data_IF_982674297779
#
_entry.id   IF_982674297779
#
_cell.length_a   1.000
_cell.length_b   1.000
_cell.length_c   1.000
_cell.angle_alpha   90.00
_cell.angle_beta   90.00
_cell.angle_gamma   90.00
#
_symmetry.space_group_name_H-M   'P 1'
#
loop_
_entity.id
_entity.type
_entity.pdbx_description
1 polymer ?
#
# COMPACT_ATOMS: atom_id res chain seq x y z
N UNK A 1 8.40 -7.31 -5.21
CA UNK A 1 7.03 -7.91 -5.25
C UNK A 1 6.33 -7.53 -3.50
N UNK A 2 5.12 -6.85 -4.49
CA UNK A 2 4.12 -6.59 -3.17
C UNK A 2 3.13 -7.66 -2.53
N UNK A 3 3.28 -7.82 -1.48
CA UNK A 3 1.84 -9.13 -0.94
C UNK A 3 1.56 -8.39 0.58
N UNK A 4 0.39 -9.04 0.51
CA UNK A 4 -0.13 -9.00 2.18
C UNK A 4 0.52 -9.88 3.20
N UNK A 5 0.45 -9.35 4.19
CA UNK A 5 0.85 -10.13 5.47
C UNK A 5 -0.11 -9.95 6.33
N UNK A 6 -0.17 -11.06 7.35
CA UNK A 6 -1.13 -10.78 8.50
C UNK A 6 -0.15 -10.75 9.58
N UNK A 7 -0.66 -9.17 10.07
CA UNK A 7 -0.16 -8.82 11.55
C UNK A 7 -1.41 -9.27 12.81
N UNK A 8 -0.54 -9.13 14.07
CA UNK A 8 -1.33 -9.80 15.02
C UNK A 8 -2.68 -8.43 15.58
N UNK A 9 -3.45 -9.71 15.32
CA UNK A 9 -4.99 -8.89 15.43
C UNK A 9 -5.68 -9.22 14.02
N UNK A 10 -6.57 -8.47 13.66
CA UNK A 10 -7.48 -8.99 12.55
C UNK A 10 -7.16 -7.85 11.18
N UNK A 11 -5.59 -7.10 11.64
CA UNK A 11 -5.12 -6.30 10.76
C UNK A 11 -4.12 -7.33 9.51
N UNK A 12 -4.50 -6.44 8.17
CA UNK A 12 -3.32 -6.99 6.91
C UNK A 12 -2.68 -5.61 6.50
N UNK A 13 -1.48 -6.32 5.97
CA UNK A 13 -1.18 -4.82 5.67
C UNK A 13 0.12 -5.42 4.23
N UNK A 14 0.33 -4.18 3.37
CA UNK A 14 1.03 -4.59 2.50
C UNK A 14 2.93 -4.42 2.20
N UNK A 15 3.25 -5.19 2.41
CA UNK A 15 4.61 -5.59 2.53
C UNK A 15 5.38 -5.68 0.99
N UNK A 16 6.76 -5.68 1.35
CA UNK A 16 7.55 -5.38 -0.20
C UNK A 16 8.94 -6.33 0.40
N UNK A 17 9.07 -7.08 -0.58
CA UNK A 17 10.48 -7.71 -1.09
C UNK A 17 10.63 -7.55 -2.34
N UNK A 18 12.34 -7.55 -2.50
CA UNK A 18 13.01 -7.59 -3.58
C UNK A 18 13.66 -9.25 -3.66
N UNK A 19 13.90 -8.99 -5.11
CA UNK A 19 14.73 -10.58 -4.95
C UNK A 19 15.33 -10.84 -6.77
N UNK A 20 16.76 -11.36 -6.59
CA UNK A 20 17.13 -10.97 -7.76
C UNK A 20 17.02 -12.49 -8.73
N UNK A 21 16.42 -13.96 -8.51
CA UNK A 21 16.12 -15.30 -8.76
C UNK A 21 14.90 -15.26 -8.67
N UNK A 22 13.65 -13.98 -8.22
CA UNK A 22 12.49 -14.82 -7.76
C UNK A 22 12.35 -15.56 -6.71
N UNK A 23 13.52 -16.89 -6.21
CA UNK A 23 13.20 -17.68 -5.72
C UNK A 23 13.63 -17.09 -3.83
N UNK A 24 14.67 -16.75 -4.43
CA UNK A 24 15.33 -16.17 -2.87
C UNK A 24 14.40 -14.53 -2.29
N UNK A 25 13.47 -14.42 -1.12
CA UNK A 25 13.19 -13.11 -1.23
C UNK A 25 13.74 -12.02 -0.15
N UNK A 26 14.22 -10.75 0.19
CA UNK A 26 14.51 -9.68 1.05
C UNK A 26 13.19 -9.16 1.25
N UNK A 27 13.33 -9.18 2.46
CA UNK A 27 12.12 -7.98 3.06
C UNK A 27 12.68 -6.91 2.71
N UNK A 28 11.77 -6.07 2.94
CA UNK A 28 12.03 -4.47 3.49
C UNK A 28 13.05 -4.11 4.47
N UNK A 29 13.37 -3.79 5.11
CA UNK A 29 13.17 -3.13 6.67
C UNK A 29 12.50 -1.84 6.56
N UNK A 30 11.67 -1.90 6.10
CA UNK A 30 11.33 -0.02 6.32
C UNK A 30 9.69 -0.41 5.48
N UNK A 31 9.04 -1.85 5.51
CA UNK A 31 7.77 -2.36 5.64
C UNK A 31 6.84 -1.99 6.61
N UNK A 32 5.86 -1.68 6.67
CA UNK A 32 5.08 -1.66 5.46
C UNK A 32 4.73 -0.39 4.44
N UNK A 33 4.40 -1.25 3.07
CA UNK A 33 4.18 0.18 1.83
C UNK A 33 3.39 0.53 2.24
N UNK A 34 2.13 0.11 2.68
CA UNK A 34 1.17 0.56 3.20
C UNK A 34 -0.23 -0.33 4.43
N UNK A 35 -0.36 0.96 5.17
CA UNK A 35 -1.61 0.91 6.14
C UNK A 35 -3.09 1.17 5.95
N UNK A 36 -3.74 0.45 6.80
CA UNK A 36 -5.35 1.15 6.19
C UNK A 36 -4.99 2.22 7.12
N UNK A 37 -5.94 3.18 7.08
CA UNK A 37 -5.98 4.42 7.23
C UNK A 37 -7.78 5.05 7.50
N UNK A 38 -7.85 5.65 7.96
CA UNK A 38 -9.29 6.91 7.96
C UNK A 38 -9.30 7.49 6.63
N UNK A 39 -8.05 7.81 6.04
CA UNK A 39 -8.38 8.76 4.84
C UNK A 39 -8.44 7.95 3.59
N UNK A 40 -8.49 6.14 3.53
CA UNK A 40 -9.33 5.65 2.53
C UNK A 40 -10.51 5.78 2.49
N UNK A 41 -11.29 5.94 3.44
CA UNK A 41 -12.47 6.80 3.86
C UNK A 41 -13.12 7.75 2.44
N UNK A 42 -12.23 8.74 2.79
CA UNK A 42 -12.22 9.96 1.50
C UNK A 42 -12.79 9.51 0.42
N UNK A 43 -14.07 10.20 0.18
CA UNK A 43 -14.79 10.07 -1.51
C UNK A 43 -14.08 11.22 -2.59
N UNK A 44 -13.52 10.57 -3.14
CA UNK A 44 -13.28 11.14 -4.37
C UNK A 44 -13.87 11.33 -5.15
N UNK A 45 -15.11 10.85 -6.03
CA UNK A 45 -16.16 10.20 -6.96
C UNK A 45 -17.36 11.11 -6.29
N UNK A 46 -17.48 13.11 -6.87
CA UNK A 46 -18.56 13.11 -6.44
C UNK A 46 -20.50 12.70 -6.86
N UNK A 47 -20.29 11.58 -7.78
CA UNK A 47 -21.54 10.78 -8.42
C UNK A 47 -21.96 9.72 -7.68
N UNK A 48 -21.31 9.62 -6.18
CA UNK A 48 -22.10 8.09 -5.35
C UNK A 48 -23.06 8.81 -4.80
N UNK A 49 -24.18 7.70 -5.17
CA UNK A 49 -25.52 8.33 -4.49
C UNK A 49 -25.15 7.99 -2.47
N UNK A 50 -26.38 8.57 -2.18
CA UNK A 50 -26.13 8.52 -0.38
C UNK A 50 -26.50 7.55 0.39
N UNK A 51 -26.96 6.53 -0.11
CA UNK A 51 -26.76 5.10 -0.47
C UNK A 51 -25.25 4.10 -0.04
N UNK A 52 -24.66 4.82 -1.06
CA UNK A 52 -23.09 4.32 -1.28
C UNK A 52 -22.32 4.45 -0.11
N UNK A 53 -22.38 6.47 -0.57
CA UNK A 53 -21.51 6.82 0.46
C UNK A 53 -21.60 6.34 1.74
N UNK A 54 -23.05 5.76 2.35
CA UNK A 54 -23.32 5.25 4.01
C UNK A 54 -22.42 4.28 4.10
N UNK A 55 -22.79 3.11 3.00
CA UNK A 55 -21.92 2.08 2.93
C UNK A 55 -20.68 1.98 3.17
N UNK A 56 -19.47 2.86 2.83
CA UNK A 56 -18.05 3.41 2.38
C UNK A 56 -17.83 3.84 4.18
N UNK A 57 -18.60 4.81 4.17
CA UNK A 57 -18.88 5.56 6.00
C UNK A 57 -18.75 4.27 7.53
N UNK A 58 -19.35 3.22 6.76
CA UNK A 58 -19.61 2.21 7.93
C UNK A 58 -18.76 1.11 7.62
N UNK A 59 -17.69 1.04 6.52
CA UNK A 59 -16.86 0.00 6.74
C UNK A 59 -16.37 -0.40 7.14
N UNK A 60 -15.68 -1.41 7.87
CA UNK A 60 -14.77 -1.68 8.42
C UNK A 60 -13.21 -1.73 7.78
N UNK A 61 -11.94 -0.84 7.70
CA UNK A 61 -11.28 -0.76 7.22
C UNK A 61 -10.22 -1.49 8.15
N UNK A 62 -9.29 -2.63 7.55
CA UNK A 62 -8.10 -3.08 7.91
C UNK A 62 -7.11 -3.87 7.52
N UNK A 63 -7.41 -3.57 6.02
CA UNK A 63 -6.35 -3.57 5.48
C UNK A 63 -6.14 -2.74 3.88
N UNK A 64 -4.97 -2.51 3.23
CA UNK A 64 -4.54 -2.21 2.07
C UNK A 64 -4.17 -3.57 1.39
N UNK A 65 -4.80 -4.29 0.40
CA UNK A 65 -4.34 -5.09 -0.19
C UNK A 65 -4.18 -4.59 -1.80
N UNK A 66 -3.73 -5.83 -3.19
CA UNK A 66 -3.52 -5.83 -4.23
C UNK A 66 -3.49 -4.47 -4.89
N UNK A 67 -2.31 -4.15 -4.62
CA UNK A 67 -1.17 -3.31 -4.68
C UNK A 67 -1.19 -2.96 -5.65
N UNK A 68 -1.35 -1.87 -6.87
CA UNK A 68 -1.26 -1.84 -8.31
C UNK A 68 -0.17 -0.68 -8.02
N UNK A 69 1.29 -0.66 -9.34
CA UNK A 69 1.82 0.55 -9.34
C UNK A 69 1.70 1.29 -10.34
N UNK A 70 1.81 2.23 -10.61
CA UNK A 70 1.83 3.38 -12.25
C UNK A 70 2.89 4.19 -12.31
N UNK A 71 3.98 4.35 -12.61
CA UNK A 71 4.67 5.78 -13.51
C UNK A 71 3.80 6.47 -13.92
N UNK A 72 3.57 7.33 -13.65
CA UNK A 72 2.46 8.67 -15.09
C UNK A 72 3.38 9.92 -14.70
N UNK A 73 3.76 10.54 -15.83
CA UNK A 73 3.99 11.95 -15.68
C UNK A 73 4.96 12.36 -14.25
N UNK A 74 6.38 11.53 -14.37
CA UNK A 74 6.89 11.69 -13.18
C UNK A 74 6.75 11.42 -11.82
N UNK A 75 5.33 11.04 -11.76
CA UNK A 75 4.94 10.50 -10.27
C UNK A 75 4.62 8.82 -10.64
N UNK A 76 4.62 8.27 -9.07
CA UNK A 76 3.87 7.03 -8.85
C UNK A 76 2.68 7.47 -8.44
N UNK A 77 1.58 6.49 -9.19
CA UNK A 77 0.24 5.78 -8.75
C UNK A 77 -0.22 4.63 -8.06
N UNK A 78 -0.18 4.92 -7.31
CA UNK A 78 -0.64 3.72 -6.40
C UNK A 78 -1.95 3.24 -6.14
N UNK A 79 -2.69 2.19 -6.83
CA UNK A 79 -4.04 1.70 -6.63
C UNK A 79 -4.35 0.69 -6.12
N UNK A 80 -4.87 0.48 -4.90
CA UNK A 80 -5.03 -0.49 -4.00
C UNK A 80 -6.92 -1.09 -3.58
N UNK A 81 -6.94 -2.02 -2.60
CA UNK A 81 -8.37 -2.16 -2.47
C UNK A 81 -8.14 -1.71 -1.32
N UNK A 82 -8.91 -1.15 -0.24
CA UNK A 82 -9.12 -1.33 1.09
C UNK A 82 -10.44 -1.68 1.67
N UNK A 83 -10.64 -2.77 2.92
CA UNK A 83 -11.86 -2.88 3.21
C UNK A 83 -11.58 -4.01 4.34
N UNK A 84 -12.51 -4.85 4.60
CA UNK A 84 -12.55 -5.93 5.71
C UNK A 84 -11.64 -7.44 5.83
N UNK A 85 -11.66 -7.53 4.69
CA UNK A 85 -10.74 -9.20 4.23
C UNK A 85 -12.32 -9.93 3.99
N UNK A 86 -13.34 -9.64 3.95
CA UNK A 86 -13.99 -10.46 4.42
C UNK A 86 -15.81 -10.33 3.38
N UNK A 87 -15.33 -9.76 2.68
CA UNK A 87 -15.97 -9.10 0.92
C UNK A 87 -16.80 -7.55 0.94
N UNK A 88 -16.08 -7.06 2.07
CA UNK A 88 -16.51 -5.50 1.80
C UNK A 88 -14.80 -4.94 1.27
N UNK A 89 -15.17 -4.58 0.22
CA UNK A 89 -13.71 -3.98 -0.71
C UNK A 89 -14.45 -2.41 -1.40
N UNK A 90 -13.24 -1.84 -1.56
CA UNK A 90 -13.36 -0.35 -2.30
C UNK A 90 -12.00 -0.02 -2.35
N UNK A 91 -11.69 0.56 -4.30
CA UNK A 91 -11.39 1.01 -4.77
C UNK A 91 -10.55 2.70 -4.36
N UNK A 92 -9.05 2.53 -4.31
CA UNK A 92 -9.00 3.91 -3.89
C UNK A 92 -7.42 4.40 -4.28
N UNK A 93 -7.14 5.18 -4.37
CA UNK A 93 -5.66 5.57 -5.17
C UNK A 93 -4.81 6.55 -4.03
N UNK A 94 -3.20 6.64 -3.93
CA UNK A 94 -2.21 7.27 -3.39
C UNK A 94 -1.39 7.75 -4.77
N UNK A 95 -0.95 9.11 -4.19
CA UNK A 95 0.38 9.15 -5.17
C UNK A 95 1.58 9.98 -4.25
N UNK A 96 2.89 9.05 -4.50
CA UNK A 96 4.11 9.53 -4.13
C UNK A 96 4.78 10.58 -5.42
N UNK A 97 5.32 11.57 -5.30
CA UNK A 97 5.75 13.06 -5.70
C UNK A 97 6.85 12.89 -6.66
N UNK A 98 7.28 11.05 -7.17
CA UNK A 98 8.25 10.75 -7.69
C UNK A 98 8.26 9.83 -8.42
N UNK A 99 9.31 9.45 -9.65
CA UNK A 99 9.69 8.00 -10.31
C UNK A 99 9.48 6.67 -9.72
N UNK A 100 8.84 5.38 -10.09
CA UNK A 100 8.69 4.39 -9.86
C UNK A 100 9.80 3.88 -9.39
N UNK A 101 10.91 3.81 -10.25
CA UNK A 101 12.36 3.33 -9.44
C UNK A 101 12.23 4.47 -7.98
N UNK A 102 12.52 5.70 -7.65
CA UNK A 102 12.83 6.24 -6.77
C UNK A 102 11.60 5.27 -5.28
N UNK A 103 10.92 5.64 -5.49
CA UNK A 103 9.62 4.85 -4.98
C UNK A 103 10.13 3.27 -4.89
N UNK A 104 10.60 2.98 -5.45
CA UNK A 104 11.27 1.00 -4.86
C UNK A 104 12.18 1.05 -4.51
N UNK A 105 13.17 1.89 -4.76
CA UNK A 105 14.70 1.65 -4.55
C UNK A 105 14.58 2.39 -2.88
N UNK A 106 13.66 3.34 -2.47
CA UNK A 106 13.37 4.04 -1.22
C UNK A 106 13.17 2.75 -0.46
N UNK A 107 12.61 1.82 -0.46
CA UNK A 107 12.07 0.52 0.47
C UNK A 107 13.51 -0.33 1.02
N UNK A 108 14.61 0.08 0.36
CA UNK A 108 15.60 -0.87 0.19
C UNK A 108 16.60 -0.10 0.48
N UNK A 109 17.28 0.55 1.36
CA UNK A 109 18.50 1.31 1.83
C UNK A 109 19.63 0.79 1.63
N UNK A 110 20.67 1.05 1.12
CA UNK A 110 22.24 0.72 2.09
C UNK A 110 22.56 0.83 2.96
N UNK A 111 23.29 -0.02 3.95
CA UNK A 111 23.67 -0.08 4.85
C UNK A 111 24.71 1.15 5.05
N UNK A 112 24.12 1.86 5.78
CA UNK A 112 25.21 3.23 6.07
C UNK A 112 26.43 2.68 6.54
N UNK A 113 27.69 2.67 5.66
CA UNK A 113 29.41 2.27 6.43
C UNK A 113 28.90 3.11 7.77
N UNK A 114 29.09 2.63 9.10
CA UNK A 114 29.39 2.87 9.99
C UNK A 114 31.24 3.15 10.16
N UNK A 115 31.82 4.25 10.34
CA UNK A 115 33.18 4.33 10.61
C UNK A 115 33.57 3.73 11.60
N UNK A 116 34.70 2.93 11.41
CA UNK A 116 35.24 2.46 12.95
C UNK A 116 35.05 3.56 14.23
N UNK A 117 35.05 3.02 15.39
CA UNK A 117 34.88 4.02 16.63
C UNK A 117 36.79 3.80 17.04
#
# INVERSE_FOLDING_TARGET
MIYLETMPGPIYESYIVRSQDLVHRQNSPLNPVMQSSEMDKIIANPRLTASQRRRIARAVNINNSDVDLCEFGGRTIIYYSWGDQRGIEFLAYAVYDDTLESFLRGFFPEPKFREPT
#
